data_IF_791765411925
#
_entry.id   IF_791765411925
#
_cell.length_a   1.000
_cell.length_b   1.000
_cell.length_c   1.000
_cell.angle_alpha   90.00
_cell.angle_beta   90.00
_cell.angle_gamma   90.00
#
_symmetry.space_group_name_H-M   'P 1'
#
loop_
_entity.id
_entity.type
_entity.pdbx_description
1 polymer ?
#
# COMPACT_ATOMS: atom_id res chain seq x y z
N UNK A 1 5.89 -24.54 9.09
CA UNK A 1 6.84 -24.72 8.10
C UNK A 1 6.25 -24.75 7.14
N UNK A 2 6.00 -23.67 5.87
CA UNK A 2 6.15 -23.72 4.70
C UNK A 2 7.38 -22.23 4.55
N UNK A 3 8.28 -22.73 4.62
CA UNK A 3 9.30 -21.16 4.31
C UNK A 3 9.80 -21.69 2.85
N UNK A 4 8.83 -21.52 2.29
CA UNK A 4 8.85 -20.83 0.88
C UNK A 4 9.08 -19.53 0.98
N UNK A 5 10.47 -19.72 1.16
CA UNK A 5 10.67 -17.79 1.00
C UNK A 5 9.93 -17.08 -0.15
N UNK A 6 9.02 -16.15 0.17
CA UNK A 6 8.31 -15.31 -1.06
C UNK A 6 9.44 -14.82 -2.14
N UNK A 7 9.39 -15.16 -3.44
CA UNK A 7 10.97 -14.84 -3.93
C UNK A 7 10.29 -13.66 -4.91
N UNK A 8 10.40 -12.12 -4.91
CA UNK A 8 9.72 -10.76 -5.61
C UNK A 8 10.15 -10.96 -6.92
N UNK A 9 8.69 -10.60 -7.68
CA UNK A 9 9.27 -11.12 -9.25
C UNK A 9 9.75 -9.76 -9.66
N UNK A 10 10.23 -10.16 -11.26
CA UNK A 10 11.10 -9.33 -11.86
C UNK A 10 10.65 -7.73 -11.89
N UNK A 11 9.46 -7.33 -11.55
CA UNK A 11 9.12 -6.12 -11.67
C UNK A 11 9.61 -5.31 -9.92
N UNK A 12 9.17 -6.23 -8.88
CA UNK A 12 9.85 -5.90 -7.76
C UNK A 12 10.88 -5.34 -8.01
N UNK A 13 11.95 -6.67 -8.12
CA UNK A 13 13.40 -6.36 -8.20
C UNK A 13 13.87 -4.99 -8.61
N UNK A 14 13.49 -4.72 -9.86
CA UNK A 14 13.20 -3.46 -11.07
C UNK A 14 13.19 -2.36 -10.17
N UNK A 15 11.83 -2.72 -9.24
CA UNK A 15 11.40 -1.46 -8.86
C UNK A 15 12.66 -0.72 -7.61
N UNK A 16 12.69 -1.91 -6.67
CA UNK A 16 13.84 -1.80 -5.35
C UNK A 16 14.88 -1.37 -6.11
N UNK A 17 15.45 -1.92 -7.11
CA UNK A 17 16.78 -1.22 -7.55
C UNK A 17 16.32 0.10 -7.89
N UNK A 18 15.59 1.09 -8.81
CA UNK A 18 15.57 2.26 -8.95
C UNK A 18 15.26 2.88 -7.60
N UNK A 19 14.56 2.26 -6.52
CA UNK A 19 14.82 3.36 -5.29
C UNK A 19 15.96 3.19 -4.93
N UNK A 20 16.85 2.18 -4.69
CA UNK A 20 18.21 2.34 -4.72
C UNK A 20 19.05 3.27 -5.17
N UNK A 21 18.76 3.41 -6.33
CA UNK A 21 19.50 4.23 -7.21
C UNK A 21 19.28 5.77 -7.03
N UNK A 22 17.86 5.99 -6.77
CA UNK A 22 17.04 7.50 -6.23
C UNK A 22 18.11 7.94 -4.89
N UNK A 23 18.46 7.00 -3.94
CA UNK A 23 18.78 6.84 -2.92
C UNK A 23 20.56 7.52 -2.93
N UNK A 24 21.00 6.40 -3.74
CA UNK A 24 22.34 7.03 -3.94
C UNK A 24 22.76 8.21 -4.50
N UNK A 25 21.84 9.00 -5.10
CA UNK A 25 22.05 10.24 -5.83
C UNK A 25 21.65 11.30 -5.25
N UNK A 26 20.76 10.90 -3.52
CA UNK A 26 19.94 11.85 -2.87
C UNK A 26 21.06 12.84 -1.62
N UNK A 27 21.37 13.78 -1.71
CA UNK A 27 21.97 14.28 -0.72
C UNK A 27 21.10 14.95 0.50
N UNK A 28 21.42 15.12 1.74
CA UNK A 28 21.01 14.92 2.79
C UNK A 28 19.64 16.30 3.03
N UNK A 29 18.38 15.76 3.38
CA UNK A 29 17.35 16.72 3.71
C UNK A 29 18.07 18.04 4.57
N UNK A 30 17.57 18.53 3.59
CA UNK A 30 17.66 20.17 4.60
C UNK A 30 16.38 20.22 5.58
N UNK A 31 16.71 20.66 7.15
CA UNK A 31 15.69 20.82 8.03
C UNK A 31 14.63 21.59 7.66
N UNK A 32 13.24 21.69 6.44
CA UNK A 32 12.12 22.96 6.61
C UNK A 32 11.62 23.72 7.80
N UNK A 33 11.97 22.60 8.68
CA UNK A 33 11.09 23.04 10.11
C UNK A 33 9.24 22.68 9.49
N UNK A 34 8.87 21.84 9.45
CA UNK A 34 7.82 21.69 8.14
C UNK A 34 7.12 19.75 8.37
N UNK A 35 6.26 20.17 9.12
CA UNK A 35 5.52 18.76 9.41
C UNK A 35 5.72 17.90 7.99
N UNK A 36 5.40 16.49 8.65
CA UNK A 36 5.50 15.75 7.70
C UNK A 36 4.22 15.41 6.82
N UNK A 37 2.67 16.31 6.97
CA UNK A 37 1.44 15.95 6.68
C UNK A 37 1.70 17.12 5.47
N UNK A 38 2.54 18.39 6.19
CA UNK A 38 3.01 19.46 4.80
C UNK A 38 3.77 18.92 3.49
N UNK A 39 4.52 18.34 3.96
CA UNK A 39 5.64 17.57 2.55
C UNK A 39 4.73 16.82 1.75
N UNK A 40 4.06 15.84 2.67
CA UNK A 40 3.36 14.56 1.51
C UNK A 40 2.03 15.59 1.01
N UNK A 41 1.32 16.22 1.31
CA UNK A 41 -0.10 17.04 0.61
C UNK A 41 1.11 17.59 -0.19
N UNK A 42 2.40 18.43 -0.19
CA UNK A 42 2.75 19.03 -1.40
C UNK A 42 3.23 17.24 -2.33
N UNK A 43 3.86 16.46 -1.80
CA UNK A 43 4.53 15.65 -2.87
C UNK A 43 2.88 15.13 -3.41
N UNK A 44 2.06 15.09 -2.68
CA UNK A 44 0.31 14.54 -3.65
C UNK A 44 0.00 15.23 -4.83
N UNK A 45 -0.07 16.72 -4.12
CA UNK A 45 -0.30 17.53 -5.37
C UNK A 45 0.84 17.78 -6.31
N UNK A 46 1.78 17.74 -6.08
CA UNK A 46 3.27 17.96 -7.06
C UNK A 46 2.80 16.58 -7.86
N UNK A 47 2.79 15.29 -7.57
CA UNK A 47 2.39 13.69 -7.87
C UNK A 47 1.23 14.03 -9.14
N UNK A 48 -0.18 14.73 -8.66
CA UNK A 48 -1.11 14.86 -9.36
C UNK A 48 -1.13 15.65 -10.98
N UNK A 49 -0.08 16.62 -10.20
CA UNK A 49 -0.12 17.89 -11.58
C UNK A 49 1.11 17.02 -12.47
N UNK A 50 2.35 16.33 -12.22
CA UNK A 50 3.05 15.83 -13.25
C UNK A 50 2.57 14.90 -13.83
N UNK A 51 1.75 14.30 -13.30
CA UNK A 51 1.38 12.43 -13.76
C UNK A 51 0.30 13.06 -14.78
N UNK A 52 -0.44 14.25 -15.03
CA UNK A 52 -1.46 14.63 -15.35
C UNK A 52 -0.75 15.06 -17.08
N UNK A 53 0.37 15.66 -16.93
CA UNK A 53 1.19 15.93 -17.99
C UNK A 53 2.32 14.69 -18.25
N UNK A 54 2.35 14.43 -18.00
CA UNK A 54 2.94 12.20 -18.39
C UNK A 54 2.09 11.97 -19.21
N UNK A 55 0.45 11.83 -19.06
CA UNK A 55 -0.41 11.12 -19.25
C UNK A 55 -0.74 11.75 -20.58
N UNK A 56 -1.25 13.29 -21.07
CA UNK A 56 -1.58 14.08 -21.35
C UNK A 56 -0.76 14.32 -22.80
N UNK A 57 0.57 14.82 -22.52
CA UNK A 57 1.38 14.90 -23.65
C UNK A 57 2.23 13.92 -24.44
N UNK A 58 2.34 13.06 -24.02
CA UNK A 58 2.32 10.77 -25.14
C UNK A 58 1.02 11.30 -25.76
N UNK A 59 -0.05 11.09 -25.01
CA UNK A 59 -1.48 11.07 -25.86
C UNK A 59 -1.59 12.02 -27.06
N UNK A 60 -1.36 13.28 -26.77
CA UNK A 60 -1.48 14.46 -27.78
C UNK A 60 -0.22 14.03 -28.91
N UNK A 61 0.84 14.19 -28.43
CA UNK A 61 1.80 13.26 -29.22
C UNK A 61 1.48 12.45 -30.83
N UNK A 62 0.98 11.29 -29.69
CA UNK A 62 1.08 10.00 -30.44
C UNK A 62 -0.21 10.37 -31.75
N UNK A 63 -1.28 11.42 -31.01
CA UNK A 63 -2.49 11.73 -32.00
C UNK A 63 -1.48 12.41 -33.36
N UNK A 64 -1.27 13.14 -32.69
CA UNK A 64 -0.38 14.48 -33.83
C UNK A 64 0.43 13.33 -35.03
N UNK A 65 1.10 12.83 -34.23
CA UNK A 65 2.30 11.68 -35.35
C UNK A 65 0.88 10.41 -36.02
N UNK A 66 0.34 10.52 -35.47
CA UNK A 66 -0.70 9.35 -36.38
C UNK A 66 -1.66 10.11 -37.41
N UNK A 67 -1.42 11.94 -37.72
CA UNK A 67 -1.87 11.99 -38.87
C UNK A 67 -0.52 12.18 -40.23
N UNK A 68 0.47 11.93 -39.58
CA UNK A 68 1.50 11.68 -40.64
C UNK A 68 1.43 9.88 -41.14
N UNK A 69 0.34 9.21 -40.39
CA UNK A 69 0.50 7.68 -40.94
C UNK A 69 -0.53 7.74 -42.35
N UNK A 70 -0.28 6.65 -42.83
CA UNK A 70 -1.65 6.82 -43.99
C UNK A 70 -2.71 6.27 -43.65
N UNK A 71 -3.77 6.85 -44.28
CA UNK A 71 -5.22 6.73 -43.44
C UNK A 71 -5.67 5.26 -43.23
N UNK A 72 -5.94 4.83 -42.37
CA UNK A 72 -6.81 3.47 -41.60
C UNK A 72 -7.95 3.57 -41.92
N UNK A 73 -8.35 2.68 -43.11
CA UNK A 73 -9.35 1.92 -43.66
C UNK A 73 -9.73 0.84 -43.18
N UNK A 74 -10.28 0.58 -42.40
CA UNK A 74 -10.83 -0.69 -41.91
C UNK A 74 -11.75 -1.01 -42.67
N UNK A 75 -12.36 -0.61 -43.63
CA UNK A 75 -13.41 -1.12 -44.66
C UNK A 75 -13.19 -0.14 -45.71
N UNK A 76 -13.58 -0.80 -46.78
CA UNK A 76 -13.41 -2.88 -46.80
C UNK A 76 -11.96 -3.11 -46.45
N UNK A 77 -11.89 -4.31 -46.01
CA UNK A 77 -10.43 -4.83 -45.30
C UNK A 77 -9.63 -5.21 -46.48
N UNK A 78 -9.86 -5.28 -47.88
CA UNK A 78 -9.08 -5.03 -48.67
C UNK A 78 -8.30 -4.29 -49.48
N UNK A 79 -8.94 -2.78 -48.38
CA UNK A 79 -7.29 -1.91 -48.21
C UNK A 79 -6.66 -1.55 -47.20
N UNK A 80 -6.77 -2.88 -46.40
CA UNK A 80 -5.97 -2.52 -45.36
C UNK A 80 -4.57 -2.52 -45.37
N UNK A 81 -3.84 -1.62 -45.60
CA UNK A 81 -2.23 -1.13 -45.24
C UNK A 81 -1.73 -1.58 -44.46
N UNK A 82 -1.29 -2.54 -44.81
CA UNK A 82 -0.20 -3.36 -43.56
C UNK A 82 0.76 -2.28 -42.74
N UNK A 83 1.74 -1.47 -43.25
CA UNK A 83 2.58 -0.65 -43.22
C UNK A 83 2.10 0.62 -42.27
N UNK A 84 0.58 0.53 -42.59
CA UNK A 84 -0.27 1.79 -41.76
C UNK A 84 -0.35 1.47 -40.28
N UNK A 85 -0.86 -0.23 -40.55
CA UNK A 85 -1.08 -0.91 -39.32
C UNK A 85 -0.02 -1.02 -38.61
N UNK A 86 1.26 -1.89 -38.87
CA UNK A 86 2.11 -1.57 -38.41
C UNK A 86 3.13 -0.53 -37.52
N UNK A 87 2.94 0.38 -38.18
CA UNK A 87 3.64 2.23 -37.58
C UNK A 87 2.70 2.32 -36.42
N UNK A 88 1.03 2.46 -36.67
CA UNK A 88 0.29 2.77 -35.94
C UNK A 88 0.34 2.00 -34.68
N UNK A 89 0.87 0.56 -34.52
CA UNK A 89 1.05 -0.35 -33.75
C UNK A 89 1.88 0.12 -32.80
N UNK A 90 3.49 0.09 -33.64
CA UNK A 90 4.54 0.89 -33.21
C UNK A 90 4.62 1.84 -32.73
N UNK A 91 3.96 3.36 -32.82
CA UNK A 91 3.88 4.42 -32.14
C UNK A 91 2.94 4.15 -31.12
N UNK A 92 1.57 3.49 -30.98
CA UNK A 92 1.15 3.28 -29.80
C UNK A 92 1.76 2.49 -28.68
N UNK A 93 2.43 1.25 -29.26
CA UNK A 93 3.39 1.03 -28.03
C UNK A 93 4.55 1.62 -27.68
N UNK A 94 5.40 2.84 -28.61
CA UNK A 94 6.15 3.38 -27.93
C UNK A 94 5.66 4.47 -26.81
N UNK A 95 4.98 5.01 -27.41
CA UNK A 95 4.42 5.97 -26.73
C UNK A 95 3.88 5.79 -25.39
N UNK A 96 2.97 4.60 -25.49
CA UNK A 96 2.57 4.17 -23.91
C UNK A 96 3.64 3.50 -23.07
N UNK A 97 4.44 2.70 -23.45
CA UNK A 97 5.91 2.76 -22.91
C UNK A 97 6.72 3.58 -22.45
N UNK A 98 6.95 4.80 -23.29
CA UNK A 98 7.33 6.05 -22.51
C UNK A 98 6.24 6.80 -21.26
N UNK A 99 4.60 6.91 -21.49
CA UNK A 99 4.37 6.89 -20.27
C UNK A 99 4.63 6.36 -19.27
N UNK A 100 4.61 5.07 -19.28
CA UNK A 100 4.51 4.34 -18.23
C UNK A 100 5.79 4.77 -17.55
N UNK A 101 7.07 4.58 -18.20
CA UNK A 101 8.53 4.09 -18.14
C UNK A 101 8.36 5.56 -17.25
N UNK A 102 8.09 6.76 -17.56
CA UNK A 102 7.99 8.14 -16.95
C UNK A 102 7.17 7.99 -15.76
N UNK A 103 5.60 7.82 -15.53
CA UNK A 103 5.06 7.93 -14.41
C UNK A 103 5.51 6.64 -13.22
N UNK A 104 6.47 5.66 -13.59
CA UNK A 104 6.73 4.82 -12.54
C UNK A 104 8.05 5.36 -11.97
N UNK A 105 8.78 6.18 -12.89
CA UNK A 105 10.05 7.27 -12.25
C UNK A 105 9.16 8.29 -11.23
N UNK A 106 8.46 9.16 -11.72
CA UNK A 106 7.90 9.59 -11.09
C UNK A 106 6.97 9.49 -9.65
N UNK A 107 6.65 8.44 -9.74
CA UNK A 107 5.84 7.46 -8.96
C UNK A 107 7.28 7.17 -7.57
N UNK A 108 8.55 6.31 -8.21
CA UNK A 108 8.78 6.01 -7.30
C UNK A 108 10.02 7.04 -6.86
N UNK A 109 10.43 8.54 -7.31
CA UNK A 109 10.92 9.48 -6.68
C UNK A 109 9.89 10.15 -5.76
N UNK A 110 8.67 10.10 -5.74
CA UNK A 110 7.83 11.36 -4.86
C UNK A 110 7.45 10.26 -3.61
N UNK A 111 8.06 8.66 -3.88
CA UNK A 111 7.66 7.61 -3.38
C UNK A 111 8.97 7.77 -2.17
N UNK A 112 10.08 7.55 -2.97
CA UNK A 112 11.35 8.06 -1.86
C UNK A 112 11.34 9.42 -1.29
N UNK A 113 11.01 10.53 -1.73
CA UNK A 113 10.83 11.71 -0.78
C UNK A 113 10.12 11.30 0.44
N UNK A 114 9.41 11.02 -0.08
CA UNK A 114 8.22 10.85 0.90
C UNK A 114 8.58 10.26 2.55
N UNK A 115 9.07 8.85 1.47
CA UNK A 115 9.65 8.00 3.16
C UNK A 115 10.81 8.81 4.17
N UNK A 116 11.88 9.59 2.81
CA UNK A 116 12.25 10.32 3.34
C UNK A 116 12.44 12.04 4.61
N UNK A 117 10.91 12.46 4.14
CA UNK A 117 10.69 13.19 5.02
C UNK A 117 10.00 12.78 6.22
N UNK A 118 9.23 11.24 6.29
CA UNK A 118 9.20 11.01 7.36
C UNK A 118 10.38 10.12 8.30
N UNK A 119 11.31 10.94 8.06
CA UNK A 119 12.96 9.67 8.37
C UNK A 119 13.04 8.43 8.34
N UNK A 120 12.78 8.07 7.19
CA UNK A 120 12.55 5.98 6.87
C UNK A 120 13.85 6.24 6.35
N UNK A 121 14.83 5.46 6.78
CA UNK A 121 15.77 4.67 5.53
C UNK A 121 15.56 3.23 4.90
N UNK A 122 15.71 3.31 3.70
CA UNK A 122 15.68 2.28 2.75
C UNK A 122 16.84 1.18 3.24
N UNK A 123 16.32 0.65 4.59
CA UNK A 123 17.04 -0.53 4.65
C UNK A 123 16.39 -1.73 3.94
N UNK A 124 17.30 -2.88 3.54
CA UNK A 124 17.41 -3.73 3.23
C UNK A 124 17.13 -4.69 4.85
N UNK A 125 16.03 -5.42 4.82
CA UNK A 125 15.21 -5.97 6.03
C UNK A 125 15.14 -7.36 5.50
N UNK A 126 16.43 -8.51 5.98
CA UNK A 126 16.40 -9.69 4.77
C UNK A 126 15.18 -10.84 5.59
N UNK A 127 15.04 -10.33 7.09
CA UNK A 127 13.75 -11.39 7.51
C UNK A 127 12.27 -11.11 7.03
N UNK A 128 12.01 -9.95 6.08
CA UNK A 128 10.65 -9.77 5.86
C UNK A 128 10.91 -9.95 4.77
N UNK A 129 9.50 -10.42 4.56
CA UNK A 129 9.27 -10.85 2.49
C UNK A 129 8.85 -9.14 2.18
N UNK A 130 8.42 -8.45 3.02
CA UNK A 130 7.91 -7.23 2.21
C UNK A 130 8.85 -5.72 3.11
N UNK A 131 10.35 -6.06 2.91
CA UNK A 131 10.67 -4.64 3.57
C UNK A 131 10.17 -3.19 2.98
N UNK A 132 10.39 -2.29 3.39
CA UNK A 132 10.21 -0.89 2.81
C UNK A 132 10.10 -0.97 1.43
N UNK A 133 11.65 -0.77 0.62
CA UNK A 133 11.67 -0.86 -0.49
C UNK A 133 10.74 -1.52 -1.50
N UNK A 134 10.48 -2.73 -0.88
CA UNK A 134 9.18 -3.80 -1.54
C UNK A 134 8.30 -3.28 -1.59
N UNK A 135 7.83 -2.62 -0.25
CA UNK A 135 6.31 -2.15 -0.24
C UNK A 135 6.31 -0.74 -1.47
N UNK A 136 7.05 -0.04 -1.62
CA UNK A 136 7.10 0.81 -2.22
C UNK A 136 7.11 0.25 -3.56
N UNK A 137 7.59 -0.64 -4.04
CA UNK A 137 8.08 -1.33 -5.26
C UNK A 137 6.40 -1.51 -5.46
N UNK A 138 6.13 -2.34 -4.58
CA UNK A 138 4.46 -2.83 -5.16
C UNK A 138 3.77 -2.09 -5.05
N UNK A 139 3.49 -0.84 -4.67
CA UNK A 139 2.68 -0.07 -4.52
C UNK A 139 2.77 1.12 -5.83
N UNK A 140 4.12 1.35 -6.40
CA UNK A 140 4.13 2.04 -7.09
C UNK A 140 3.92 1.49 -8.68
N UNK A 141 4.34 0.14 -8.69
CA UNK A 141 3.85 -1.00 -10.11
C UNK A 141 2.90 -1.23 -9.48
N UNK A 142 2.16 -1.23 -8.40
CA UNK A 142 0.52 -1.72 -8.30
C UNK A 142 0.47 -2.81 -8.13
N UNK A 143 1.25 -3.98 -7.83
CA UNK A 143 1.60 -5.18 -7.47
C UNK A 143 0.51 -5.80 -6.05
N UNK A 144 -0.10 -6.46 -6.22
CA UNK A 144 -0.71 -6.66 -5.24
C UNK A 144 -0.07 -7.34 -3.89
N UNK A 145 -0.02 -7.58 -2.74
CA UNK A 145 0.26 -7.70 -1.68
C UNK A 145 0.55 -9.34 -1.92
N UNK A 146 1.12 -9.96 -1.58
CA UNK A 146 1.24 -11.60 -1.64
C UNK A 146 0.51 -12.39 -0.25
N UNK A 147 -0.11 -13.39 -1.12
CA UNK A 147 -1.12 -13.85 -0.36
C UNK A 147 -0.37 -15.14 0.65
N UNK A 148 0.30 -14.51 1.46
CA UNK A 148 1.05 -15.78 2.26
C UNK A 148 0.44 -15.99 3.79
N UNK A 149 0.19 -17.12 3.95
CA UNK A 149 -0.17 -18.00 5.52
C UNK A 149 1.34 -17.97 6.01
N UNK A 150 1.39 -17.30 7.19
CA UNK A 150 3.18 -17.09 8.23
C UNK A 150 2.52 -17.41 9.41
N UNK A 151 3.60 -18.50 10.04
CA UNK A 151 3.40 -19.02 11.26
C UNK A 151 1.89 -19.72 11.74
N UNK A 152 1.20 -19.99 10.45
CA UNK A 152 -0.06 -20.56 10.81
C UNK A 152 -1.07 -19.68 10.15
N UNK A 153 -1.11 -18.49 10.33
CA UNK A 153 -1.77 -17.16 10.44
C UNK A 153 -2.40 -17.35 9.21
N UNK A 154 -3.91 -17.64 8.82
CA UNK A 154 -4.53 -17.43 7.83
C UNK A 154 -5.26 -16.18 7.47
N UNK A 155 -4.78 -14.83 7.03
CA UNK A 155 -6.25 -14.03 7.25
C UNK A 155 -7.49 -14.18 5.63
N UNK A 156 -7.57 -15.10 5.28
CA UNK A 156 -8.85 -15.77 4.89
C UNK A 156 -9.66 -16.86 5.30
N UNK A 157 -9.18 -16.71 6.66
CA UNK A 157 -9.84 -18.09 7.32
C UNK A 157 -11.82 -17.68 6.92
N UNK A 158 -12.06 -16.80 7.41
CA UNK A 158 -13.36 -16.40 7.36
C UNK A 158 -13.54 -15.55 5.97
N UNK A 159 -13.13 -16.26 4.74
CA UNK A 159 -13.67 -15.66 4.03
C UNK A 159 -13.45 -16.56 2.42
N UNK A 160 -14.37 -16.45 1.37
CA UNK A 160 -14.95 -17.32 0.59
C UNK A 160 -13.63 -17.28 -0.70
N UNK A 161 -12.72 -17.94 -0.82
CA UNK A 161 -11.24 -17.74 -1.69
C UNK A 161 -11.77 -17.21 -2.70
N UNK A 162 -12.72 -18.15 -3.44
CA UNK A 162 -12.82 -17.51 -5.35
C UNK A 162 -14.07 -16.20 -5.32
N UNK A 163 -14.30 -15.86 -4.31
CA UNK A 163 -15.22 -14.54 -3.90
C UNK A 163 -14.16 -13.28 -4.15
N UNK A 164 -13.08 -13.53 -3.12
CA UNK A 164 -11.84 -12.55 -2.96
C UNK A 164 -11.16 -12.38 -3.98
N UNK A 165 -10.66 -13.23 -4.46
CA UNK A 165 -9.85 -13.33 -5.83
C UNK A 165 -10.73 -12.34 -7.27
N UNK A 166 -12.13 -12.70 -7.25
CA UNK A 166 -13.03 -11.94 -8.55
C UNK A 166 -12.91 -10.80 -7.90
N UNK A 167 -12.70 -10.12 -6.38
CA UNK A 167 -13.07 -8.66 -6.15
C UNK A 167 -11.63 -7.87 -5.82
N UNK A 168 -10.63 -8.44 -6.00
CA UNK A 168 -9.51 -8.11 -5.36
C UNK A 168 -8.78 -7.58 -7.24
N UNK A 169 -9.20 -8.84 -8.08
CA UNK A 169 -8.37 -8.92 -9.43
C UNK A 169 -9.27 -7.63 -9.91
N UNK A 170 -10.80 -8.41 -10.21
CA UNK A 170 -11.30 -6.90 -11.02
C UNK A 170 -11.54 -5.41 -10.52
N UNK A 171 -11.38 -5.36 -9.59
CA UNK A 171 -11.31 -3.92 -8.65
C UNK A 171 -10.18 -2.94 -9.15
N UNK A 172 -8.67 -3.80 -9.21
CA UNK A 172 -7.74 -3.26 -9.69
C UNK A 172 -8.06 -3.19 -11.08
N UNK A 173 -7.74 -4.68 -11.33
CA UNK A 173 -7.82 -4.71 -13.11
C UNK A 173 -9.18 -3.43 -14.03
N UNK A 174 -9.84 -3.64 -13.01
CA UNK A 174 -10.93 -2.13 -14.28
C UNK A 174 -10.82 -1.23 -14.36
N UNK A 175 -9.57 -0.67 -13.23
CA UNK A 175 -8.83 0.25 -13.44
C UNK A 175 -8.11 0.75 -14.44
N UNK A 176 -7.27 -0.25 -14.49
CA UNK A 176 -6.38 -0.59 -15.61
C UNK A 176 -6.50 -0.98 -16.92
N UNK A 177 -7.07 -1.75 -16.96
CA UNK A 177 -8.00 -2.13 -18.24
C UNK A 177 -9.42 -1.03 -18.32
N UNK A 178 -9.95 -0.40 -17.74
CA UNK A 178 -10.61 0.93 -18.05
C UNK A 178 -9.98 1.87 -19.00
N UNK A 179 -8.62 2.11 -18.64
CA UNK A 179 -7.83 2.57 -19.04
C UNK A 179 -7.42 2.67 -20.49
N UNK A 180 -6.91 1.26 -20.38
CA UNK A 180 -7.01 1.02 -21.80
C UNK A 180 -7.97 0.67 -23.33
N UNK A 181 -8.96 -0.16 -22.14
CA UNK A 181 -10.11 -0.27 -23.02
C UNK A 181 -10.98 1.23 -23.60
N UNK A 182 -10.81 1.99 -22.81
CA UNK A 182 -11.49 3.59 -23.21
C UNK A 182 -10.56 4.29 -23.94
N UNK A 183 -8.67 4.04 -24.14
CA UNK A 183 -7.76 4.35 -24.89
C UNK A 183 -8.11 4.07 -26.24
N UNK A 184 -8.46 2.69 -26.14
CA UNK A 184 -8.67 1.48 -27.26
C UNK A 184 -9.87 1.80 -27.99
N UNK A 185 -11.02 1.73 -27.35
CA UNK A 185 -12.22 1.41 -27.83
C UNK A 185 -12.62 3.27 -28.52
N UNK A 186 -11.97 4.24 -27.70
CA UNK A 186 -12.44 5.36 -27.99
C UNK A 186 -11.30 5.66 -29.50
N UNK A 187 -9.66 4.75 -29.73
CA UNK A 187 -9.51 5.15 -30.74
C UNK A 187 -9.45 4.31 -31.88
N UNK A 188 -10.34 3.30 -31.86
CA UNK A 188 -10.96 2.49 -32.99
C UNK A 188 -12.28 2.34 -33.36
N UNK A 189 -13.30 2.64 -32.59
CA UNK A 189 -14.54 3.04 -32.94
C UNK A 189 -14.69 4.79 -33.78
N UNK A 190 -13.78 5.51 -33.51
CA UNK A 190 -13.82 6.93 -33.65
C UNK A 190 -12.95 7.54 -34.69
N UNK A 191 -12.22 6.33 -35.39
CA UNK A 191 -11.82 6.89 -36.92
C UNK A 191 -13.04 7.10 -37.90
N UNK A 192 -14.11 6.89 -38.04
CA UNK A 192 -14.99 6.84 -38.95
C UNK A 192 -16.07 8.25 -39.35
N UNK A 193 -15.93 9.43 -38.65
CA UNK A 193 -16.38 10.19 -38.88
C UNK A 193 -15.73 12.01 -38.63
N UNK A 194 -16.05 13.16 -39.15
CA UNK A 194 -15.42 13.96 -39.34
C UNK A 194 -15.41 14.50 -37.72
N UNK A 195 -15.59 14.12 -36.92
CA UNK A 195 -15.42 14.41 -35.87
C UNK A 195 -13.60 14.10 -35.06
N UNK A 196 -13.03 13.59 -35.43
CA UNK A 196 -11.33 13.03 -35.47
C UNK A 196 -10.90 14.41 -34.79
N UNK A 197 -11.33 15.21 -34.58
CA UNK A 197 -10.54 16.39 -33.90
C UNK A 197 -10.99 17.00 -32.54
N UNK A 198 -11.92 16.74 -32.43
CA UNK A 198 -13.01 16.86 -31.17
C UNK A 198 -12.77 15.76 -30.05
N UNK A 199 -12.33 14.89 -30.83
CA UNK A 199 -11.82 13.52 -29.68
C UNK A 199 -10.30 13.61 -29.10
N UNK A 200 -9.73 14.27 -30.43
CA UNK A 200 -8.19 14.33 -30.16
C UNK A 200 -8.06 15.28 -29.19
N UNK A 201 -8.94 16.09 -28.46
CA UNK A 201 -8.77 17.28 -27.08
C UNK A 201 -9.41 16.51 -26.41
N UNK A 202 -10.55 15.22 -26.32
CA UNK A 202 -10.76 15.03 -24.86
C UNK A 202 -10.28 13.82 -24.50
N UNK A 203 -9.43 13.05 -25.97
CA UNK A 203 -9.04 11.70 -25.02
C UNK A 203 -7.59 12.18 -24.44
N UNK A 204 -6.80 13.30 -24.76
CA UNK A 204 -5.69 13.42 -23.74
C UNK A 204 -6.26 13.61 -22.66
N UNK A 205 -6.87 14.82 -22.45
CA UNK A 205 -7.10 15.12 -21.03
C UNK A 205 -7.79 14.28 -20.14
N UNK A 206 -8.45 13.50 -20.41
CA UNK A 206 -8.83 12.20 -19.65
C UNK A 206 -8.06 11.01 -19.62
N UNK A 207 -6.88 10.78 -20.32
CA UNK A 207 -5.82 10.33 -20.36
C UNK A 207 -4.84 10.94 -18.94
N UNK A 208 -4.47 12.27 -18.94
CA UNK A 208 -3.74 13.08 -17.84
C UNK A 208 -4.49 12.86 -16.88
N UNK A 209 -6.39 13.07 -16.68
CA UNK A 209 -6.61 13.28 -15.45
C UNK A 209 -6.85 11.82 -14.70
N UNK A 210 -6.48 11.05 -15.72
CA UNK A 210 -6.91 9.15 -14.85
C UNK A 210 -5.30 9.25 -14.25
N UNK A 211 -4.31 9.14 -14.92
CA UNK A 211 -2.77 9.06 -14.21
C UNK A 211 -2.52 9.57 -13.40
N UNK A 212 -3.31 11.54 -13.13
CA UNK A 212 -3.17 11.81 -11.76
C UNK A 212 -3.84 11.43 -10.65
N UNK A 213 -4.89 11.23 -10.87
CA UNK A 213 -6.30 10.19 -9.67
C UNK A 213 -5.10 9.34 -9.49
N UNK A 214 -4.78 8.08 -10.45
CA UNK A 214 -4.00 6.91 -10.20
C UNK A 214 -2.79 7.17 -8.91
N UNK A 215 -1.45 8.27 -9.99
CA UNK A 215 -0.84 8.70 -8.89
C UNK A 215 -1.13 8.95 -7.59
N UNK A 216 -2.42 9.84 -7.48
CA UNK A 216 -3.08 9.93 -5.93
C UNK A 216 -3.08 9.38 -5.12
N UNK A 217 -3.82 8.20 -5.52
CA UNK A 217 -4.11 7.18 -4.80
C UNK A 217 -3.21 6.19 -3.96
N UNK A 218 -1.90 5.92 -4.97
CA UNK A 218 -0.56 5.37 -5.24
C UNK A 218 -0.26 5.82 -3.60
N UNK A 219 0.54 7.28 -4.10
CA UNK A 219 0.89 8.33 -2.55
C UNK A 219 -0.28 8.38 -1.56
N UNK A 220 -1.36 8.08 -1.44
CA UNK A 220 -1.97 8.39 -0.58
C UNK A 220 -2.23 6.82 0.19
N UNK A 221 -1.92 5.95 -0.48
CA UNK A 221 -1.95 4.84 -0.20
C UNK A 221 -0.17 4.91 1.14
N UNK A 222 0.22 5.41 0.39
CA UNK A 222 1.86 5.01 0.68
C UNK A 222 2.13 5.94 1.86
N UNK A 223 1.36 7.04 1.95
CA UNK A 223 1.78 7.72 3.10
C UNK A 223 1.09 7.03 4.47
N UNK A 224 -0.28 6.52 4.09
CA UNK A 224 -0.66 5.87 5.08
C UNK A 224 0.46 4.43 5.41
N UNK A 225 0.87 4.28 5.10
CA UNK A 225 1.56 2.94 5.08
C UNK A 225 3.18 3.45 6.25
N UNK A 226 3.27 4.29 5.16
CA UNK A 226 4.45 5.08 6.24
C UNK A 226 4.74 5.41 7.27
N UNK A 227 3.40 6.16 7.75
CA UNK A 227 2.73 6.81 9.20
C UNK A 227 2.41 5.60 10.28
N UNK A 228 2.26 4.10 9.60
CA UNK A 228 1.81 3.11 9.87
C UNK A 228 3.11 2.10 10.74
N UNK A 229 3.65 2.43 9.57
CA UNK A 229 5.66 1.60 9.84
C UNK A 229 5.89 2.61 11.24
N UNK A 230 5.90 3.53 11.14
CA UNK A 230 6.68 4.86 12.33
C UNK A 230 5.81 4.26 13.99
N UNK A 231 4.49 4.14 13.82
CA UNK A 231 3.81 3.56 14.81
C UNK A 231 4.35 2.05 14.94
N UNK A 232 4.51 0.97 14.25
CA UNK A 232 4.60 0.21 14.26
C UNK A 232 6.05 0.22 15.06
N UNK A 233 6.77 0.95 14.79
CA UNK A 233 8.51 1.01 14.97
C UNK A 233 8.57 1.61 16.41
N UNK A 234 7.88 2.29 16.44
CA UNK A 234 7.23 3.24 17.84
C UNK A 234 6.87 2.43 19.22
N UNK A 235 5.77 1.45 18.60
CA UNK A 235 5.40 0.50 19.79
C UNK A 235 6.07 -0.79 19.93
N UNK A 236 7.18 -1.43 18.85
CA UNK A 236 7.99 -2.28 19.04
C UNK A 236 9.25 -1.67 19.85
N UNK A 237 9.73 -0.60 19.70
CA UNK A 237 10.72 -0.14 20.88
C UNK A 237 10.11 0.42 22.17
N UNK A 238 8.83 0.67 22.80
CA UNK A 238 8.35 0.19 23.48
C UNK A 238 7.97 -0.72 24.39
N UNK A 239 8.02 -1.76 23.49
CA UNK A 239 8.09 -3.33 24.03
C UNK A 239 9.03 -3.81 24.40
N UNK A 240 10.48 -3.63 23.48
CA UNK A 240 11.89 -3.81 23.86
C UNK A 240 12.00 -2.82 24.51
N UNK A 241 12.08 -1.96 25.23
CA UNK A 241 12.66 -1.11 26.14
C UNK A 241 12.71 -1.64 26.91
N UNK A 242 11.84 -2.95 27.61
CA UNK A 242 11.07 -3.30 28.90
C UNK A 242 11.64 -4.92 29.19
N UNK A 243 12.24 -5.67 29.72
CA UNK A 243 12.38 -7.15 30.29
C UNK A 243 10.70 -7.66 29.87
N UNK A 244 10.35 -7.93 29.07
CA UNK A 244 8.90 -8.48 29.31
C UNK A 244 8.97 -10.17 29.05
N UNK A 245 7.85 -10.44 29.83
CA UNK A 245 8.05 -12.31 30.03
C UNK A 245 7.41 -12.72 28.47
N UNK A 246 7.88 -14.04 28.38
CA UNK A 246 7.65 -14.91 27.26
C UNK A 246 5.95 -14.91 26.71
N UNK A 247 5.04 -15.11 27.64
CA UNK A 247 4.09 -14.68 28.05
C UNK A 247 3.27 -13.83 27.36
N UNK A 248 3.67 -12.57 27.70
CA UNK A 248 3.82 -10.87 27.59
C UNK A 248 3.70 -11.15 25.84
N UNK A 249 4.90 -11.04 25.42
CA UNK A 249 5.35 -11.55 24.03
C UNK A 249 4.04 -12.41 23.14
N UNK A 250 3.96 -13.53 23.67
CA UNK A 250 3.11 -14.17 22.80
C UNK A 250 1.68 -13.70 22.92
N UNK A 251 0.80 -13.01 23.93
CA UNK A 251 -0.27 -12.89 23.75
C UNK A 251 0.18 -11.18 22.91
N UNK A 252 1.01 -10.67 22.99
CA UNK A 252 0.93 -9.27 21.73
C UNK A 252 1.21 -10.15 20.47
N UNK A 253 1.90 -10.91 20.12
CA UNK A 253 1.88 -11.70 18.92
C UNK A 253 0.53 -12.46 18.32
N UNK A 254 -0.14 -12.99 19.59
CA UNK A 254 -1.66 -13.29 19.17
C UNK A 254 -2.45 -12.41 18.69
N UNK A 255 -2.37 -11.14 19.14
CA UNK A 255 -2.99 -9.99 19.52
C UNK A 255 -2.72 -9.04 17.77
N UNK A 256 -2.01 -9.44 17.22
CA UNK A 256 -1.22 -8.69 15.88
C UNK A 256 -2.04 -9.68 14.81
N UNK A 257 -1.41 -11.01 15.51
CA UNK A 257 -2.06 -12.11 14.41
C UNK A 257 -3.47 -12.07 14.03
N UNK A 258 -4.66 -12.21 14.86
CA UNK A 258 -5.88 -11.94 15.36
C UNK A 258 -6.12 -10.56 14.60
N UNK A 259 -5.12 -9.77 15.26
CA UNK A 259 -6.17 -8.36 13.74
C UNK A 259 -5.43 -8.56 12.22
N UNK A 260 -4.73 -9.44 11.83
CA UNK A 260 -4.60 -10.07 10.56
C UNK A 260 -5.36 -10.80 9.97
N UNK A 261 -6.21 -11.48 10.92
CA UNK A 261 -7.22 -12.68 10.31
C UNK A 261 -8.30 -11.34 10.22
N UNK A 262 -8.88 -10.49 11.59
CA UNK A 262 -9.95 -9.32 10.88
C UNK A 262 -9.91 -8.54 10.04
N UNK A 263 -8.87 -7.82 9.69
CA UNK A 263 -8.45 -7.15 8.44
C UNK A 263 -8.46 -7.52 7.50
N UNK A 264 -8.32 -9.17 7.06
CA UNK A 264 -8.34 -9.81 6.24
C UNK A 264 -7.45 -9.27 5.19
N UNK A 265 -6.04 -8.94 5.17
CA UNK A 265 -5.32 -8.12 5.00
C UNK A 265 -4.05 -8.45 5.29
N UNK A 266 -2.87 -8.95 4.95
CA UNK A 266 -1.61 -9.15 5.06
C UNK A 266 -1.09 -8.02 4.82
N UNK A 267 -0.87 -6.95 5.39
CA UNK A 267 -0.18 -5.54 5.66
C UNK A 267 1.04 -5.53 5.83
N UNK A 268 2.28 -4.90 5.11
CA UNK A 268 3.80 -4.95 5.42
C UNK A 268 3.72 -4.38 7.00
N UNK A 269 3.02 -3.79 7.26
CA UNK A 269 3.42 -3.28 8.87
C UNK A 269 2.85 -4.67 9.78
N UNK A 270 1.93 -5.26 9.74
CA UNK A 270 1.62 -6.11 10.41
C UNK A 270 2.62 -7.18 10.14
N UNK A 271 3.20 -7.66 8.91
CA UNK A 271 4.35 -8.14 8.83
C UNK A 271 5.44 -8.10 9.93
N UNK A 272 5.79 -6.85 9.77
CA UNK A 272 7.12 -6.16 10.35
C UNK A 272 6.56 -6.09 11.83
N UNK A 273 5.61 -6.00 12.69
CA UNK A 273 5.22 -5.66 13.86
C UNK A 273 5.56 -7.59 14.18
N UNK A 274 5.13 -8.53 13.50
CA UNK A 274 4.84 -9.73 13.83
C UNK A 274 5.95 -10.10 13.94
N UNK A 275 7.10 -10.11 12.81
CA UNK A 275 8.24 -10.87 13.30
C UNK A 275 9.17 -9.91 13.82
N UNK A 276 9.03 -8.61 14.24
CA UNK A 276 9.85 -7.86 15.47
C UNK A 276 9.25 -8.35 16.61
N UNK A 277 8.38 -8.81 16.86
CA UNK A 277 7.88 -9.47 18.11
C UNK A 277 8.24 -10.78 18.53
N UNK A 278 7.70 -11.83 17.21
CA UNK A 278 8.36 -13.32 17.58
C UNK A 278 9.96 -13.16 17.28
N UNK A 279 10.75 -12.64 16.66
CA UNK A 279 12.24 -12.24 17.17
C UNK A 279 12.98 -12.18 18.77
N UNK A 280 11.71 -11.83 19.32
CA UNK A 280 11.84 -11.55 20.80
C UNK A 280 11.59 -12.89 21.69
N UNK A 281 11.27 -14.02 21.04
CA UNK A 281 10.67 -14.99 21.88
C UNK A 281 11.94 -16.63 21.58
N UNK A 282 11.93 -16.99 22.32
CA UNK A 282 13.54 -17.79 22.29
C UNK A 282 12.93 -19.25 21.77
N UNK A 283 11.67 -19.88 21.60
CA UNK A 283 11.20 -20.67 21.08
C UNK A 283 10.72 -20.72 19.73
N UNK A 284 11.32 -19.99 19.02
CA UNK A 284 10.09 -18.81 17.66
C UNK A 284 9.33 -20.02 16.70
N UNK A 285 10.32 -20.85 16.72
CA UNK A 285 9.55 -22.23 15.34
C UNK A 285 8.69 -23.62 16.26
N UNK A 286 8.00 -23.75 17.31
CA UNK A 286 7.49 -24.30 18.05
C UNK A 286 6.08 -23.25 18.17
N UNK A 287 5.86 -21.66 17.56
CA UNK A 287 4.75 -20.86 17.67
C UNK A 287 3.71 -21.76 16.40
N UNK A 288 2.14 -22.21 16.66
CA UNK A 288 1.49 -22.61 15.83
C UNK A 288 0.02 -21.82 15.80
N UNK A 289 -0.77 -22.22 15.05
CA UNK A 289 -1.89 -21.32 15.12
C UNK A 289 -1.80 -20.27 15.69
N UNK A 290 -0.98 -19.30 15.95
CA UNK A 290 -1.22 -17.79 16.66
C UNK A 290 -2.35 -16.91 15.95
N UNK A 291 -3.40 -17.26 14.88
CA UNK A 291 -4.73 -17.06 14.88
C UNK A 291 -5.65 -17.90 15.64
N UNK A 292 -5.70 -18.31 16.55
CA UNK A 292 -6.24 -19.09 17.25
C UNK A 292 -7.23 -17.92 18.48
N UNK A 293 -8.22 -18.12 18.47
CA UNK A 293 -8.82 -17.25 19.64
C UNK A 293 -8.90 -17.89 21.21
N UNK A 294 -9.00 -18.94 21.45
CA UNK A 294 -9.51 -19.72 22.25
C UNK A 294 -7.20 -19.78 22.92
N UNK A 295 -6.68 -19.87 22.28
CA UNK A 295 -5.44 -19.96 22.52
C UNK A 295 -4.57 -18.37 22.59
N UNK A 296 -5.23 -17.57 22.56
CA UNK A 296 -5.39 -16.18 22.40
C UNK A 296 -5.75 -15.61 24.12
N UNK A 297 -7.23 -16.08 24.37
CA UNK A 297 -7.88 -15.72 25.47
C UNK A 297 -7.04 -16.43 26.83
N UNK A 298 -6.59 -17.97 26.84
CA UNK A 298 -5.85 -18.14 27.33
C UNK A 298 -4.36 -17.88 27.97
N UNK A 299 -3.95 -17.33 26.64
CA UNK A 299 -2.47 -16.82 26.62
C UNK A 299 -2.94 -15.17 27.38
N UNK A 300 -3.97 -14.59 27.22
CA UNK A 300 -4.34 -13.67 27.63
C UNK A 300 -4.45 -13.44 29.55
N UNK A 301 -4.96 -14.42 29.75
CA UNK A 301 -5.78 -15.06 31.44
C UNK A 301 -4.58 -15.09 31.69
N UNK A 302 -3.30 -15.34 31.60
CA UNK A 302 -1.98 -15.96 32.39
C UNK A 302 -1.18 -14.88 32.32
N UNK A 303 -1.72 -13.33 31.99
CA UNK A 303 -0.78 -11.95 32.26
C UNK A 303 -1.54 -11.50 33.28
N UNK A 304 -0.51 -10.46 33.92
CA UNK A 304 -0.72 -9.99 34.58
C UNK A 304 -1.97 -8.39 34.53
N UNK A 305 -2.59 -8.34 35.38
CA UNK A 305 -3.48 -7.44 35.58
C UNK A 305 -3.35 -5.96 34.96
N UNK A 306 -1.68 -5.43 34.97
CA UNK A 306 -1.29 -4.42 34.26
C UNK A 306 -0.86 -4.88 32.74
N UNK A 307 -0.86 -5.99 32.68
CA UNK A 307 0.13 -6.30 31.24
C UNK A 307 -1.43 -7.13 30.36
N UNK A 308 -2.56 -6.98 30.40
CA UNK A 308 -3.75 -7.50 29.88
C UNK A 308 -4.34 -6.12 29.39
N UNK A 309 -3.75 -4.85 29.47
CA UNK A 309 -4.22 -3.86 28.54
C UNK A 309 -3.35 -3.55 27.23
N UNK A 310 -2.47 -4.16 27.06
CA UNK A 310 -1.64 -4.44 25.44
C UNK A 310 -2.00 -5.20 24.92
N UNK A 311 -1.80 -6.32 24.96
CA UNK A 311 -2.56 -7.14 23.51
C UNK A 311 -4.16 -6.13 23.38
N UNK A 312 -4.90 -5.79 24.14
CA UNK A 312 -6.07 -4.81 23.81
C UNK A 312 -6.03 -3.90 23.11
N UNK A 313 -4.36 -3.24 23.62
CA UNK A 313 -3.79 -1.90 22.86
C UNK A 313 -3.50 -1.96 21.65
N UNK A 314 -2.85 -2.97 20.91
CA UNK A 314 -1.91 -3.45 20.43
C UNK A 314 -3.21 -3.88 18.82
N UNK A 315 -4.04 -4.82 19.86
CA UNK A 315 -5.30 -5.10 18.45
C UNK A 315 -5.88 -3.92 17.96
N UNK A 316 -5.96 -2.72 19.24
CA UNK A 316 -6.92 -1.44 18.76
C UNK A 316 -5.84 -0.93 17.80
N UNK A 317 -4.71 -0.54 17.90
CA UNK A 317 -3.63 -0.11 17.21
C UNK A 317 -3.81 -0.48 15.46
N UNK A 318 -3.69 -2.02 15.61
CA UNK A 318 -3.51 -2.65 14.42
C UNK A 318 -4.85 -2.63 13.43
N UNK A 319 -5.69 -2.51 14.47
CA UNK A 319 -7.56 -1.88 13.46
C UNK A 319 -7.52 -0.59 12.92
N UNK A 320 -6.50 0.24 13.17
CA UNK A 320 -6.55 1.65 12.63
C UNK A 320 -5.73 2.17 11.19
N UNK A 321 -4.79 0.42 11.35
CA UNK A 321 -3.30 0.60 10.18
C UNK A 321 -3.95 1.08 8.51
N UNK A 322 -5.47 0.00 8.34
CA UNK A 322 -6.09 0.63 7.04
C UNK A 322 -6.75 1.62 6.82
N UNK A 323 -6.97 2.37 8.34
CA UNK A 323 -7.95 3.68 7.98
C UNK A 323 -9.23 3.55 8.21
N UNK A 324 -10.25 2.57 7.81
CA UNK A 324 -11.52 2.46 8.88
C UNK A 324 -11.77 1.06 9.24
N UNK A 325 -12.09 0.90 10.53
CA UNK A 325 -12.58 -0.03 11.32
C UNK A 325 -13.94 -0.74 10.60
N UNK A 326 -13.73 -2.27 10.31
CA UNK A 326 -14.67 -2.64 9.90
C UNK A 326 -15.90 -3.35 10.53
N UNK A 327 -16.99 -3.95 10.13
CA UNK A 327 -17.85 -4.39 11.03
C UNK A 327 -17.75 -6.07 11.87
N UNK A 328 -16.32 -6.63 11.45
CA UNK A 328 -15.96 -7.70 11.87
C UNK A 328 -15.46 -7.51 13.03
N UNK A 329 -14.28 -6.31 12.70
CA UNK A 329 -13.25 -5.68 13.89
C UNK A 329 -14.13 -5.13 14.63
N UNK A 330 -15.08 -4.64 14.39
CA UNK A 330 -15.78 -3.81 15.56
C UNK A 330 -16.59 -5.10 16.61
N UNK A 331 -17.05 -5.88 16.00
CA UNK A 331 -17.69 -7.41 16.45
C UNK A 331 -16.64 -8.00 17.78
N UNK A 332 -15.63 -8.16 16.95
CA UNK A 332 -14.45 -8.75 17.77
C UNK A 332 -13.91 -7.77 19.14
N UNK A 333 -14.15 -6.54 18.44
CA UNK A 333 -13.68 -5.71 19.77
C UNK A 333 -14.65 -6.20 20.19
N UNK A 334 -16.19 -6.13 20.31
CA UNK A 334 -17.14 -6.41 21.15
C UNK A 334 -16.94 -7.47 22.14
N UNK A 335 -16.49 -8.43 21.45
CA UNK A 335 -16.01 -9.94 22.14
C UNK A 335 -15.23 -9.58 23.06
N UNK A 336 -14.10 -8.67 22.75
CA UNK A 336 -12.99 -8.43 23.78
C UNK A 336 -13.36 -7.11 24.70
N UNK A 337 -14.52 -6.67 24.35
CA UNK A 337 -14.81 -5.71 24.94
C UNK A 337 -16.00 -5.66 26.33
N UNK A 338 -15.94 -7.15 27.16
CA UNK A 338 -16.16 -7.10 28.05
C UNK A 338 -15.06 -7.11 28.75
N UNK A 339 -13.93 -6.89 28.50
CA UNK A 339 -12.65 -6.39 29.04
C UNK A 339 -11.84 -5.30 28.73
N UNK A 340 -12.94 -3.84 27.35
CA UNK A 340 -12.15 -3.53 27.27
C UNK A 340 -13.24 -2.18 26.91
N UNK A 341 -12.67 -0.79 27.27
CA UNK A 341 -13.64 0.58 27.79
C UNK A 341 -13.97 0.94 26.63
N UNK A 342 -15.40 1.52 26.38
CA UNK A 342 -16.06 2.42 25.39
C UNK A 342 -15.06 3.57 24.48
N UNK A 343 -14.05 3.83 25.42
CA UNK A 343 -13.48 5.21 24.92
C UNK A 343 -11.65 4.77 24.25
N UNK A 344 -12.22 3.45 23.93
CA UNK A 344 -10.59 2.74 22.86
C UNK A 344 -10.94 3.20 22.01
N UNK A 345 -12.45 2.77 21.33
CA UNK A 345 -12.90 2.91 20.13
C UNK A 345 -12.94 3.90 19.19
N UNK A 346 -13.25 5.52 20.41
CA UNK A 346 -13.14 6.45 20.04
C UNK A 346 -11.64 6.99 19.59
N UNK A 347 -10.90 7.11 20.63
CA UNK A 347 -9.20 7.29 20.34
C UNK A 347 -8.72 6.26 18.79
N UNK A 348 -8.77 5.19 18.62
CA UNK A 348 -8.93 4.39 17.38
C UNK A 348 -9.64 4.96 16.08
N UNK A 349 -10.47 5.67 16.23
CA UNK A 349 -11.27 6.18 15.05
C UNK A 349 -10.86 7.73 15.15
N UNK A 350 -10.04 8.59 15.49
CA UNK A 350 -9.22 9.78 15.81
C UNK A 350 -8.35 9.03 15.33
N UNK A 351 -7.02 8.41 15.51
CA UNK A 351 -6.36 7.88 15.26
C UNK A 351 -6.14 7.50 13.69
N UNK A 352 -6.82 7.08 13.53
CA UNK A 352 -7.49 6.64 11.74
C UNK A 352 -7.48 7.61 10.96
N UNK A 353 -8.64 8.78 11.50
CA UNK A 353 -8.41 10.05 10.90
C UNK A 353 -7.34 10.52 10.76
N UNK A 354 -5.92 11.06 11.71
CA UNK A 354 -5.10 11.61 11.95
C UNK A 354 -3.59 10.52 10.68
N UNK A 355 -4.01 9.58 10.72
CA UNK A 355 -3.31 8.74 9.79
C UNK A 355 -3.70 8.78 8.02
N UNK A 356 -5.27 8.91 8.13
CA UNK A 356 -5.57 9.65 6.59
C UNK A 356 -5.21 10.87 6.45
N UNK A 357 -5.22 11.98 7.22
CA UNK A 357 -4.60 13.46 7.37
C UNK A 357 -3.33 13.32 6.97
N UNK A 358 -1.93 12.51 7.36
CA UNK A 358 -0.59 12.80 7.22
C UNK A 358 -0.48 13.11 8.40
N UNK A 359 -0.79 13.34 9.39
CA UNK A 359 -0.34 13.72 10.91
C UNK A 359 0.08 13.17 11.15
N UNK A 360 1.57 12.74 10.81
CA UNK A 360 2.52 12.14 11.32
C UNK A 360 2.70 11.91 13.14
N UNK A 361 2.91 12.97 13.44
CA UNK A 361 3.53 13.70 14.87
C UNK A 361 1.88 13.48 15.78
N UNK A 362 0.63 14.02 15.81
CA UNK A 362 -0.74 13.39 15.86
C UNK A 362 -0.71 11.77 15.91
N UNK A 363 -0.62 11.28 15.18
CA UNK A 363 -0.54 9.76 14.97
C UNK A 363 -0.13 9.45 16.34
N UNK A 364 1.36 9.65 16.18
CA UNK A 364 2.36 9.21 17.52
C UNK A 364 1.57 9.50 18.86
N UNK A 365 0.69 10.95 18.75
CA UNK A 365 0.82 11.24 20.29
C UNK A 365 -0.79 10.28 21.14
N UNK A 366 -1.60 10.24 19.45
CA UNK A 366 -2.57 9.24 19.57
C UNK A 366 -2.42 7.57 20.12
N UNK A 367 -1.68 7.56 19.68
CA UNK A 367 -0.68 5.87 19.55
C UNK A 367 -0.15 5.78 21.14
N UNK A 368 0.46 6.43 21.61
CA UNK A 368 0.89 7.13 23.10
C UNK A 368 -0.40 7.04 24.32
N UNK A 369 -1.51 7.82 24.07
CA UNK A 369 -2.43 7.45 24.34
C UNK A 369 -3.77 6.62 24.52
N UNK A 370 -3.14 5.89 23.60
CA UNK A 370 -4.17 4.62 23.43
C UNK A 370 -3.18 3.19 23.90
N UNK A 371 -1.88 3.49 24.36
CA UNK A 371 -1.06 2.67 24.70
C UNK A 371 -1.01 2.67 26.25
N UNK A 372 -1.37 1.70 27.16
CA UNK A 372 -1.39 1.43 28.50
C UNK A 372 -0.31 2.55 29.37
N UNK A 373 -0.18 3.86 30.15
CA UNK A 373 0.47 4.03 30.86
C UNK A 373 0.69 3.15 32.12
N UNK A 374 2.74 3.05 31.75
CA UNK A 374 3.52 2.46 32.77
C UNK A 374 3.42 2.97 33.91
N UNK A 375 3.06 2.42 35.32
CA UNK A 375 4.08 3.87 36.25
C UNK A 375 5.25 3.03 36.54
N UNK A 376 6.50 4.14 36.51
CA UNK A 376 7.19 3.19 36.69
C UNK A 376 7.87 2.88 38.17
N UNK A 377 7.90 2.15 37.95
CA UNK A 377 7.97 0.98 39.27
C UNK A 377 9.29 0.35 39.13
#
# INVERSE_FOLDING_TARGET
MSTERYKPGFLEQWGRRVLISINSHSGKLEDSGKSFAYHSRKLLLSGFFWSFWIGFLPSITFVYLCTYLPPLSFWPLDSLSYSAVLGFVFLLALATILEFYLLFRLGFYLSFRMAKYADIELAEEPELITPIPGMMARLVLEIPDPRIRLYGIDPYKHLNERALFFRTTLYKSKVFLSNIFAKLLLKVFLGRTGLRFLIEYISGPVTGIWDSVTTYMILYELRKRIITRKLSDAMLLKIKSKGRSNTFIESSVRAVALSIVFTKTFHPNFEYLLFGLIGLLPERDKLKNLDDWAEFVHSFQNLKVEERKWPIAIFALCSSFDGTLNKEELEAFRDITDLSPTWLLDRVKILSGTIGKGELAESLQWMEKILPEESNQ
#
